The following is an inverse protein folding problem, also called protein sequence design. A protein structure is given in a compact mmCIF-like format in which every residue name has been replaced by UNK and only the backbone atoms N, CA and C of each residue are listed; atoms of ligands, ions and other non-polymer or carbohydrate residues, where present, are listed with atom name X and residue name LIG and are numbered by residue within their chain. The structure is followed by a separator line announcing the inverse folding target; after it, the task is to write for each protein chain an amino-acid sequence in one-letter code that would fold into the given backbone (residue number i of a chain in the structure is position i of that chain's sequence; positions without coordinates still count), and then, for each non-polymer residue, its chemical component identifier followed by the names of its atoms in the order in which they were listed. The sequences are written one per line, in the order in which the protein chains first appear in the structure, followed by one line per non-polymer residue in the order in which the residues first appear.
data_IF_349226674190
#
_entry.id   IF_349226674190
#
_cell.length_a   1.000
_cell.length_b   1.000
_cell.length_c   1.000
_cell.angle_alpha   90.00
_cell.angle_beta   90.00
_cell.angle_gamma   90.00
#
_symmetry.space_group_name_H-M   'P 1'
#
loop_
_entity.id
_entity.type
_entity.pdbx_description
1 polymer ?
#
# COMPACT_ATOMS: atom_id res chain seq x y z
N UNK A 1 25.81 14.65 -22.27
CA UNK A 1 25.07 13.69 -21.58
C UNK A 1 26.40 12.89 -21.31
N UNK A 2 26.64 12.79 -19.92
CA UNK A 2 27.86 12.09 -19.33
C UNK A 2 27.88 10.31 -19.78
N UNK A 3 28.94 9.86 -20.93
CA UNK A 3 28.33 8.69 -20.61
C UNK A 3 29.52 8.37 -18.81
N UNK A 4 28.26 7.53 -18.23
CA UNK A 4 29.08 7.16 -16.78
C UNK A 4 29.71 5.99 -17.25
N UNK A 5 30.94 5.88 -15.92
CA UNK A 5 32.04 4.96 -15.98
C UNK A 5 31.47 3.32 -16.15
N UNK A 6 31.76 2.79 -16.48
CA UNK A 6 31.33 1.14 -17.00
C UNK A 6 32.08 0.81 -15.15
N UNK A 7 30.36 -0.06 -14.44
CA UNK A 7 30.94 -0.95 -13.43
C UNK A 7 30.44 -0.20 -12.29
N UNK A 8 30.05 0.94 -12.23
CA UNK A 8 29.46 1.96 -11.06
C UNK A 8 27.70 1.54 -10.75
N UNK A 9 27.55 1.70 -9.70
CA UNK A 9 26.11 1.26 -9.51
C UNK A 9 26.06 2.49 -8.23
N UNK A 10 24.60 3.14 -7.57
CA UNK A 10 24.05 3.80 -6.37
C UNK A 10 23.45 2.60 -5.69
N UNK A 11 24.31 2.27 -4.39
CA UNK A 11 23.70 2.20 -3.45
C UNK A 11 22.73 3.07 -2.41
N UNK A 12 21.52 2.61 -2.54
CA UNK A 12 20.38 3.23 -1.80
C UNK A 12 20.30 2.59 -0.52
N UNK A 13 19.37 2.94 0.81
CA UNK A 13 19.41 2.42 1.74
C UNK A 13 17.49 2.79 2.22
N UNK A 14 16.91 2.16 2.29
CA UNK A 14 15.54 2.74 2.40
C UNK A 14 14.77 2.10 3.95
N UNK A 15 14.43 2.45 4.79
CA UNK A 15 13.75 1.93 5.99
C UNK A 15 12.26 3.33 6.24
N UNK A 16 11.90 2.65 6.70
CA UNK A 16 10.59 3.34 7.53
C UNK A 16 10.44 3.07 9.30
N UNK A 17 11.40 2.61 9.95
CA UNK A 17 11.47 2.06 11.09
C UNK A 17 11.51 3.79 11.72
N UNK A 18 12.20 4.93 11.42
CA UNK A 18 12.12 5.82 11.84
C UNK A 18 11.25 6.79 11.59
N UNK A 19 10.34 6.32 10.50
CA UNK A 19 9.36 7.51 10.08
C UNK A 19 8.19 7.93 11.84
N UNK A 20 7.95 8.78 11.48
CA UNK A 20 6.87 9.35 13.32
C UNK A 20 6.02 8.73 12.34
N UNK A 21 5.01 8.12 13.94
CA UNK A 21 3.88 7.39 13.72
C UNK A 21 2.80 7.44 13.03
N UNK A 22 2.52 6.66 11.98
CA UNK A 22 1.44 6.99 11.12
C UNK A 22 0.24 6.19 10.59
N UNK A 23 -0.33 6.09 10.38
CA UNK A 23 -1.80 4.81 10.03
C UNK A 23 -0.85 4.09 9.16
N UNK A 24 -1.81 2.84 8.46
CA UNK A 24 -1.03 1.69 7.96
C UNK A 24 -1.16 2.43 6.30
N UNK A 25 -2.07 3.47 5.82
CA UNK A 25 -1.96 3.98 4.58
C UNK A 25 -1.14 4.87 4.28
N UNK A 26 -0.71 5.78 5.23
CA UNK A 26 1.18 6.48 5.40
C UNK A 26 2.03 5.58 5.01
N UNK A 27 2.21 4.35 5.85
CA UNK A 27 3.42 3.73 5.43
C UNK A 27 3.33 3.30 4.12
N UNK A 28 2.19 2.67 3.53
CA UNK A 28 1.95 1.86 1.89
C UNK A 28 2.13 2.79 0.84
N UNK A 29 2.03 4.58 1.35
CA UNK A 29 2.02 5.34 0.43
C UNK A 29 3.32 5.60 0.34
N UNK A 30 3.70 5.46 1.13
CA UNK A 30 5.49 6.05 1.27
C UNK A 30 6.14 4.74 0.87
N UNK A 31 5.66 3.59 0.83
CA UNK A 31 6.59 2.43 0.69
C UNK A 31 5.92 2.29 -1.37
N UNK A 32 5.31 2.76 -1.82
CA UNK A 32 5.00 2.98 -3.20
C UNK A 32 5.87 3.94 -3.87
N UNK A 33 5.84 5.37 -3.28
CA UNK A 33 6.52 6.39 -3.68
C UNK A 33 8.36 6.79 -3.71
N UNK A 34 8.53 5.33 -2.59
CA UNK A 34 9.91 5.15 -2.87
C UNK A 34 10.47 4.99 -4.84
N UNK A 35 9.25 4.46 -5.78
CA UNK A 35 9.73 4.13 -6.87
C UNK A 35 10.30 5.55 -7.94
N UNK A 36 9.49 6.88 -6.89
CA UNK A 36 9.93 8.27 -7.89
C UNK A 36 11.12 7.99 -7.65
N UNK A 37 11.74 8.41 -6.56
CA UNK A 37 13.27 8.46 -5.99
C UNK A 37 14.15 7.68 -6.78
N UNK A 38 14.21 6.14 -7.16
CA UNK A 38 14.54 5.05 -7.56
C UNK A 38 14.82 5.63 -8.79
N UNK A 39 13.81 6.45 -9.46
CA UNK A 39 13.18 6.26 -10.72
C UNK A 39 14.38 7.86 -11.23
N UNK A 40 14.31 8.84 -10.34
CA UNK A 40 15.03 10.11 -10.64
C UNK A 40 16.66 9.63 -10.61
N UNK A 41 16.98 8.89 -9.34
CA UNK A 41 18.52 8.63 -9.42
C UNK A 41 19.01 7.80 -10.91
N UNK A 42 17.98 6.89 -11.10
CA UNK A 42 18.80 6.33 -12.12
C UNK A 42 18.36 7.19 -13.21
N UNK A 43 17.45 7.86 -13.13
CA UNK A 43 17.65 8.28 -14.69
C UNK A 43 18.84 9.81 -14.75
N UNK A 44 19.11 10.49 -13.37
CA UNK A 44 19.83 11.23 -13.27
C UNK A 44 21.57 11.12 -13.25
N UNK A 45 21.80 9.91 -13.03
CA UNK A 45 23.19 9.64 -12.24
C UNK A 45 23.65 7.85 -13.08
N UNK A 46 23.06 6.77 -12.68
CA UNK A 46 23.57 5.63 -13.01
C UNK A 46 22.80 4.78 -12.02
N UNK A 47 22.73 2.80 -12.68
CA UNK A 47 22.15 2.01 -12.21
C UNK A 47 21.62 2.19 -10.57
N UNK A 48 20.09 1.83 -9.97
CA UNK A 48 20.41 2.05 -8.65
C UNK A 48 20.00 0.85 -7.83
N UNK A 49 20.43 0.09 -6.90
CA UNK A 49 20.46 -0.83 -6.35
C UNK A 49 19.97 -0.27 -4.79
N UNK A 50 18.62 -1.07 -4.34
CA UNK A 50 18.30 -0.85 -2.57
C UNK A 50 19.46 -2.02 -2.35
N UNK A 51 20.28 -1.45 -1.83
CA UNK A 51 21.33 -2.38 -1.11
C UNK A 51 20.71 -2.85 0.43
N UNK A 52 20.02 -2.08 1.20
CA UNK A 52 19.40 -2.17 2.41
C UNK A 52 17.84 -1.79 2.32
N UNK A 53 16.88 -3.00 2.89
CA UNK A 53 15.24 -2.31 3.16
C UNK A 53 15.23 -3.56 4.23
N UNK A 54 14.06 -3.26 5.18
CA UNK A 54 13.70 -4.10 5.81
C UNK A 54 12.18 -3.77 5.36
N UNK A 55 11.73 -4.88 6.91
CA UNK A 55 9.61 -4.54 6.81
C UNK A 55 9.80 -3.87 8.39
N UNK A 56 10.75 -3.70 9.19
CA UNK A 56 10.91 -2.67 10.34
C UNK A 56 9.91 -1.17 9.76
N UNK A 57 9.26 -0.85 10.68
CA UNK A 57 7.90 -0.31 10.72
C UNK A 57 8.01 1.04 12.19
N UNK A 58 8.96 0.33 13.14
CA UNK A 58 9.16 0.97 14.41
C UNK A 58 10.76 0.68 14.99
N UNK A 59 10.98 1.47 15.98
CA UNK A 59 12.11 1.02 16.98
C UNK A 59 12.27 0.22 18.28
N UNK A 60 11.30 -0.99 17.41
CA UNK A 60 10.75 -1.53 18.99
C UNK A 60 11.79 -2.90 19.15
N UNK A 61 12.87 -2.89 17.96
CA UNK A 61 13.57 -4.35 18.09
C UNK A 61 14.66 -4.01 19.02
N UNK A 62 15.00 -4.96 19.77
CA UNK A 62 15.98 -5.09 20.73
C UNK A 62 17.39 -4.38 20.32
N UNK A 63 17.57 -3.39 20.72
CA UNK A 63 18.98 -3.01 20.39
C UNK A 63 19.19 -2.56 19.29
N UNK A 64 17.81 -2.29 18.51
CA UNK A 64 18.37 -1.60 17.00
C UNK A 64 18.85 -0.51 16.68
N UNK A 65 19.10 0.14 17.80
CA UNK A 65 19.59 1.84 17.83
C UNK A 65 20.99 1.45 18.62
N UNK A 66 21.09 0.60 19.28
CA UNK A 66 22.06 0.57 20.27
C UNK A 66 21.82 -0.62 21.31
N UNK A 67 23.37 -1.08 21.71
CA UNK A 67 23.37 -2.08 22.74
C UNK A 67 23.00 -1.36 24.04
N UNK A 68 21.58 -1.67 24.98
CA UNK A 68 21.02 -1.67 26.08
C UNK A 68 20.95 0.22 25.92
N UNK A 69 20.88 0.71 24.60
CA UNK A 69 20.35 2.34 24.23
C UNK A 69 19.21 2.23 22.76
N UNK A 70 18.68 3.24 23.27
CA UNK A 70 17.57 3.65 21.87
C UNK A 70 18.03 5.12 22.09
N UNK A 71 17.90 6.14 20.79
CA UNK A 71 18.04 7.13 20.23
C UNK A 71 16.86 8.20 21.26
N UNK A 72 17.24 9.14 22.19
CA UNK A 72 15.96 9.50 22.68
C UNK A 72 14.96 9.99 21.57
N UNK A 73 13.80 9.77 22.17
CA UNK A 73 12.89 9.99 21.21
C UNK A 73 12.09 8.46 21.08
N UNK A 74 12.61 7.57 21.11
CA UNK A 74 12.58 6.08 20.55
C UNK A 74 12.72 4.92 21.72
N UNK A 75 11.70 3.80 21.23
CA UNK A 75 10.81 3.97 20.45
C UNK A 75 10.00 4.85 20.88
N UNK A 76 9.12 5.30 19.59
CA UNK A 76 8.35 6.17 19.46
C UNK A 76 7.02 5.80 19.23
N UNK A 77 6.46 4.42 19.74
CA UNK A 77 5.36 3.48 19.82
C UNK A 77 5.60 2.85 20.67
N UNK A 78 4.20 1.65 21.37
CA UNK A 78 4.29 1.14 22.17
C UNK A 78 4.55 -0.32 21.65
N UNK A 79 5.98 -0.63 22.69
CA UNK A 79 6.84 -2.14 21.84
C UNK A 79 5.83 -3.60 22.49
N UNK A 80 5.36 -4.66 21.62
CA UNK A 80 5.29 -5.82 21.96
C UNK A 80 6.20 -6.21 22.54
N UNK A 81 6.24 -6.91 23.76
CA UNK A 81 7.18 -7.86 24.55
C UNK A 81 7.12 -9.34 24.36
N UNK A 82 8.36 -9.92 24.01
CA UNK A 82 8.17 -11.89 23.59
C UNK A 82 9.44 -12.23 24.75
N UNK A 83 9.41 -13.62 24.83
CA UNK A 83 10.14 -13.92 25.61
C UNK A 83 11.51 -13.91 24.66
N UNK A 84 12.66 -13.60 25.79
CA UNK A 84 14.17 -13.69 24.73
C UNK A 84 14.59 -15.03 25.01
N UNK A 85 15.59 -14.71 24.20
CA UNK A 85 16.17 -15.95 24.03
C UNK A 85 16.86 -16.21 25.53
N UNK A 86 17.36 -17.27 26.31
CA UNK A 86 18.17 -16.80 27.44
C UNK A 86 19.54 -17.66 27.27
N UNK A 87 20.02 -18.67 26.56
CA UNK A 87 20.99 -18.79 25.85
C UNK A 87 21.61 -18.36 24.57
N UNK A 88 22.44 -17.49 24.64
CA UNK A 88 22.86 -16.32 23.67
C UNK A 88 23.15 -18.18 22.30
N UNK A 89 22.43 -17.67 21.06
CA UNK A 89 22.68 -19.11 20.20
C UNK A 89 24.20 -18.26 19.16
N UNK A 90 24.56 -17.10 19.00
CA UNK A 90 25.54 -16.55 18.65
C UNK A 90 26.81 -16.59 19.14
N UNK A 91 27.34 -16.15 20.63
CA UNK A 91 28.10 -15.89 21.27
C UNK A 91 29.05 -17.13 22.04
N UNK A 92 28.02 -18.21 22.13
CA UNK A 92 28.73 -19.38 22.83
C UNK A 92 28.45 -19.57 24.40
N UNK A 93 28.76 -20.53 25.13
CA UNK A 93 28.69 -20.99 26.52
C UNK A 93 29.83 -19.75 27.01
N UNK A 94 29.12 -19.28 28.12
CA UNK A 94 30.01 -18.74 29.14
C UNK A 94 30.44 -17.17 28.53
N UNK A 95 29.87 -16.64 27.90
CA UNK A 95 30.05 -15.01 27.09
C UNK A 95 29.55 -14.05 28.56
N UNK A 96 30.08 -13.41 28.66
CA UNK A 96 29.37 -12.38 30.29
C UNK A 96 28.22 -11.98 29.89
N UNK A 97 26.63 -12.00 30.50
CA UNK A 97 25.67 -11.82 30.98
C UNK A 97 24.58 -13.00 29.66
N UNK A 98 25.49 -13.95 29.77
CA UNK A 98 25.14 -15.33 29.07
C UNK A 98 25.32 -15.83 30.14
N UNK A 99 24.34 -17.27 30.49
CA UNK A 99 22.51 -17.07 29.62
C UNK A 99 21.68 -15.79 30.52
N UNK A 100 20.70 -15.07 29.91
CA UNK A 100 20.04 -13.71 30.53
C UNK A 100 19.53 -14.03 31.92
N UNK A 101 19.63 -13.45 32.83
CA UNK A 101 19.06 -13.57 34.01
C UNK A 101 17.73 -13.05 33.96
N UNK A 102 16.68 -13.93 33.90
CA UNK A 102 15.23 -13.30 33.90
C UNK A 102 14.67 -12.81 34.66
N UNK A 103 15.28 -12.63 36.17
CA UNK A 103 14.91 -12.20 37.14
C UNK A 103 15.05 -10.63 37.44
N UNK A 104 16.14 -10.31 36.94
CA UNK A 104 15.92 -9.16 36.75
C UNK A 104 15.76 -8.11 35.75
N UNK A 105 15.73 -6.77 36.37
CA UNK A 105 15.47 -5.75 35.11
C UNK A 105 16.34 -5.27 34.23
N UNK A 106 16.06 -4.60 33.30
CA UNK A 106 17.65 -4.44 32.60
C UNK A 106 18.37 -4.20 33.10
N UNK A 107 19.63 -4.34 32.83
CA UNK A 107 21.01 -4.30 33.26
C UNK A 107 22.06 -3.72 32.16
N UNK A 108 23.08 -2.80 33.25
CA UNK A 108 23.92 -1.93 32.48
C UNK A 108 24.65 -2.71 31.42
N UNK A 109 25.80 -2.14 31.08
CA UNK A 109 25.56 -0.64 30.06
C UNK A 109 24.45 -0.17 30.16
N UNK A 110 23.75 1.23 30.75
CA UNK A 110 22.71 2.02 30.13
C UNK A 110 22.89 2.54 29.43
N UNK A 111 22.57 3.20 28.12
CA UNK A 111 22.70 4.63 27.34
C UNK A 111 21.89 5.53 27.57
N UNK A 112 21.10 6.07 26.61
CA UNK A 112 20.55 7.42 27.25
C UNK A 112 18.71 6.86 27.04
N UNK A 113 18.50 6.42 26.26
CA UNK A 113 16.94 5.44 25.75
C UNK A 113 16.63 3.95 26.81
N UNK A 114 15.26 3.42 26.47
CA UNK A 114 15.22 2.27 26.97
C UNK A 114 15.10 1.38 25.78
N UNK A 115 16.42 0.57 26.03
CA UNK A 115 16.55 -0.53 25.08
C UNK A 115 17.09 -1.78 25.75
N UNK A 116 16.46 -3.26 25.46
CA UNK A 116 17.01 -4.45 26.03
C UNK A 116 16.15 -4.96 26.63
N UNK A 117 16.62 -6.47 26.89
CA UNK A 117 15.81 -7.44 27.71
C UNK A 117 15.32 -6.90 29.11
N UNK A 118 14.55 -7.20 30.01
CA UNK A 118 13.71 -7.23 31.17
C UNK A 118 13.04 -8.28 31.87
N UNK A 119 13.35 -8.72 32.57
CA UNK A 119 12.40 -9.84 33.32
C UNK A 119 12.43 -10.93 32.20
N UNK A 120 13.32 -11.44 31.70
CA UNK A 120 13.65 -12.49 30.52
C UNK A 120 12.47 -11.91 29.25
N UNK A 121 12.00 -10.87 28.67
CA UNK A 121 11.29 -10.18 28.03
C UNK A 121 12.16 -9.29 27.08
N UNK A 122 11.75 -9.32 25.66
CA UNK A 122 12.58 -8.67 24.83
C UNK A 122 11.65 -8.01 24.17
N UNK A 123 11.88 -6.41 23.86
CA UNK A 123 10.87 -5.87 22.68
C UNK A 123 11.33 -6.06 21.26
N UNK A 124 9.90 -5.98 20.75
CA UNK A 124 10.46 -6.35 19.09
C UNK A 124 9.69 -5.89 17.61
N UNK A 125 8.36 -5.41 18.13
CA UNK A 125 7.68 -4.65 17.13
C UNK A 125 6.08 -4.79 17.48
N UNK A 126 5.55 -3.49 17.53
CA UNK A 126 4.15 -3.01 17.97
C UNK A 126 3.41 -4.08 17.24
N UNK A 127 2.27 -4.23 18.07
CA UNK A 127 1.07 -5.09 17.48
C UNK A 127 -0.40 -4.09 17.36
N UNK A 128 0.50 -3.36 17.72
CA UNK A 128 -0.93 -2.08 18.11
C UNK A 128 -0.68 -0.56 17.00
N UNK A 129 0.23 -0.37 16.60
CA UNK A 129 0.06 0.56 15.65
C UNK A 129 -0.48 1.13 14.42
N UNK A 130 -1.07 -0.30 13.94
CA UNK A 130 -1.85 -0.72 12.60
C UNK A 130 -3.37 -1.40 13.25
N UNK A 131 -3.94 -1.62 14.26
CA UNK A 131 -4.81 -1.86 14.80
C UNK A 131 -4.90 -3.58 14.33
N UNK A 132 -3.50 -3.94 14.82
CA UNK A 132 -3.55 -5.42 14.10
C UNK A 132 -3.71 -6.35 15.54
N UNK A 133 -4.98 -6.97 15.44
CA UNK A 133 -5.84 -8.05 16.71
C UNK A 133 -4.38 -8.96 16.95
N UNK A 134 -4.66 -9.76 15.35
CA UNK A 134 -3.95 -11.18 15.76
C UNK A 134 -2.29 -11.17 14.82
N UNK A 135 -1.79 -12.41 14.54
CA UNK A 135 -0.46 -12.53 13.76
C UNK A 135 -1.33 -12.83 12.48
N UNK A 136 -2.49 -13.22 11.88
CA UNK A 136 -2.98 -13.03 10.99
C UNK A 136 -3.25 -11.76 9.93
N UNK A 137 -3.60 -10.45 10.67
CA UNK A 137 -3.35 -9.22 11.01
C UNK A 137 -2.52 -8.57 10.70
N UNK A 138 -0.73 -9.10 11.25
CA UNK A 138 -0.25 -8.73 11.53
C UNK A 138 0.52 -9.28 9.88
N UNK A 139 0.39 -10.92 9.86
CA UNK A 139 0.76 -10.94 8.06
C UNK A 139 0.19 -10.55 7.21
N UNK A 140 -0.53 -10.32 7.21
CA UNK A 140 -1.67 -9.41 6.07
C UNK A 140 -0.91 -8.21 5.98
N UNK A 141 -0.56 -7.37 6.82
CA UNK A 141 0.04 -6.29 7.06
C UNK A 141 1.08 -6.01 6.21
N UNK A 142 1.96 -6.57 6.89
CA UNK A 142 3.18 -7.19 6.86
C UNK A 142 3.51 -7.32 5.05
N UNK A 143 2.77 -8.48 4.43
CA UNK A 143 2.44 -9.04 3.40
C UNK A 143 2.25 -7.97 1.99
N UNK A 144 1.28 -7.31 2.61
CA UNK A 144 0.78 -5.94 1.72
C UNK A 144 1.90 -4.82 1.88
N UNK A 145 2.81 -4.62 2.94
CA UNK A 145 3.72 -3.53 2.96
C UNK A 145 4.53 -3.92 2.08
N UNK A 146 5.29 -5.23 2.18
CA UNK A 146 6.30 -5.60 1.68
C UNK A 146 6.23 -5.87 -0.23
N UNK A 147 5.00 -6.59 -0.79
CA UNK A 147 4.53 -6.16 -2.08
C UNK A 147 4.42 -4.52 -2.58
N UNK A 148 4.23 -3.86 -1.83
CA UNK A 148 4.88 -2.36 -2.47
C UNK A 148 5.96 -1.86 -2.39
N UNK A 149 7.01 -2.38 -1.31
CA UNK A 149 8.44 -2.37 -1.04
C UNK A 149 8.52 -2.80 -2.91
N UNK A 150 8.46 -4.45 -2.66
CA UNK A 150 8.98 -4.76 -4.20
C UNK A 150 8.49 -4.46 -5.36
N UNK A 151 6.88 -4.04 -4.87
CA UNK A 151 6.49 -3.10 -6.32
C UNK A 151 7.19 -2.03 -6.91
N UNK A 152 8.13 -0.90 -5.98
CA UNK A 152 8.63 0.26 -5.68
C UNK A 152 9.99 0.17 -6.10
N UNK A 153 10.98 -1.25 -5.89
CA UNK A 153 12.37 -1.14 -5.95
C UNK A 153 12.42 -2.10 -7.26
N UNK A 154 10.79 -2.73 -7.86
CA UNK A 154 11.32 -2.96 -9.74
C UNK A 154 11.62 -2.36 -10.56
N UNK A 155 11.37 -1.16 -10.27
CA UNK A 155 12.34 0.17 -11.44
C UNK A 155 13.78 0.28 -11.63
N UNK A 156 14.06 -0.17 -10.26
CA UNK A 156 15.60 -0.29 -10.06
C UNK A 156 16.10 -1.57 -11.07
N UNK A 157 17.85 -1.78 -9.84
CA UNK A 157 18.38 -2.38 -10.61
C UNK A 157 18.93 -3.91 -9.89
N UNK A 158 17.19 -4.28 -8.55
CA UNK A 158 17.05 -4.90 -7.68
C UNK A 158 17.06 -4.26 -6.23
N UNK A 159 17.53 -5.25 -5.11
CA UNK A 159 17.23 -5.20 -3.75
C UNK A 159 18.07 -6.37 -3.35
N UNK A 160 18.24 -6.03 -2.06
CA UNK A 160 19.53 -6.80 -0.72
C UNK A 160 18.69 -6.55 0.48
N UNK A 161 17.69 -7.72 1.08
CA UNK A 161 17.22 -7.24 1.80
C UNK A 161 17.70 -7.50 3.73
N UNK A 162 17.44 -6.30 4.54
CA UNK A 162 18.42 -6.53 5.56
C UNK A 162 17.37 -6.90 6.59
N UNK A 163 17.76 -8.41 7.35
CA UNK A 163 19.13 -8.80 7.51
C UNK A 163 18.05 -10.54 6.89
N UNK A 164 19.29 -11.30 6.19
CA UNK A 164 18.64 -12.33 6.33
C UNK A 164 18.01 -13.72 7.27
N UNK A 165 18.48 -13.22 8.44
CA UNK A 165 18.09 -14.07 9.39
C UNK A 165 18.24 -12.83 10.88
N UNK A 166 17.62 -13.28 12.10
CA UNK A 166 17.59 -12.27 13.80
C UNK A 166 17.50 -14.13 14.05
N UNK A 167 17.65 -13.95 15.35
CA UNK A 167 17.49 -14.74 16.61
C UNK A 167 15.39 -14.63 17.09
N UNK A 168 15.06 -13.56 16.64
CA UNK A 168 13.88 -13.35 16.44
C UNK A 168 13.29 -11.98 16.01
N UNK A 169 11.87 -11.66 16.14
CA UNK A 169 11.47 -10.21 15.24
C UNK A 169 11.67 -10.78 13.66
N UNK A 170 9.97 -10.91 13.32
CA UNK A 170 9.65 -11.39 11.98
C UNK A 170 10.74 -10.03 10.95
N UNK A 171 10.09 -8.71 11.31
CA UNK A 171 10.22 -7.79 10.33
C UNK A 171 11.29 -7.48 10.21
N UNK A 172 12.43 -8.01 10.07
CA UNK A 172 14.41 -7.84 10.06
C UNK A 172 14.31 -9.40 9.95
N UNK A 173 14.01 -10.20 9.31
CA UNK A 173 14.04 -11.59 9.25
C UNK A 173 13.92 -12.15 8.00
N UNK A 174 14.64 -12.01 6.81
CA UNK A 174 14.05 -12.78 5.66
C UNK A 174 13.21 -13.95 5.76
N UNK A 175 14.92 -15.11 6.18
CA UNK A 175 13.77 -16.37 6.17
C UNK A 175 12.84 -16.61 7.40
N UNK A 176 12.09 -16.09 8.16
CA UNK A 176 10.94 -16.25 8.67
C UNK A 176 10.43 -15.50 8.19
N UNK A 177 10.02 -14.17 7.40
CA UNK A 177 9.16 -13.47 6.47
C UNK A 177 8.73 -14.80 5.35
N UNK A 178 10.02 -15.20 4.54
CA UNK A 178 9.36 -15.88 3.43
C UNK A 178 8.76 -17.62 4.15
N UNK A 179 9.12 -17.96 4.65
CA UNK A 179 8.49 -18.97 5.57
C UNK A 179 6.80 -18.87 6.13
N UNK A 180 6.58 -17.78 6.67
CA UNK A 180 5.52 -17.02 6.83
C UNK A 180 4.31 -17.01 5.47
N UNK A 181 4.86 -16.77 4.37
CA UNK A 181 4.21 -16.61 3.21
C UNK A 181 4.62 -14.63 2.72
N UNK A 182 5.05 -13.94 3.37
CA UNK A 182 5.22 -12.71 3.47
C UNK A 182 5.42 -11.96 1.88
N UNK A 183 7.03 -12.49 1.85
CA UNK A 183 6.98 -12.78 0.52
C UNK A 183 6.45 -13.44 -0.82
N UNK A 184 6.63 -13.51 -2.01
CA UNK A 184 6.17 -13.95 -3.24
C UNK A 184 7.03 -15.37 -3.13
N UNK A 185 6.66 -16.81 -3.85
CA UNK A 185 7.31 -17.51 -3.72
C UNK A 185 8.91 -17.34 -4.57
N UNK A 186 8.48 -16.66 -5.47
CA UNK A 186 9.58 -16.55 -6.11
C UNK A 186 10.01 -15.48 -6.01
N UNK A 187 11.38 -14.61 -5.47
CA UNK A 187 11.28 -13.36 -5.87
C UNK A 187 12.71 -12.86 -6.56
N UNK A 188 12.92 -13.87 -7.45
CA UNK A 188 14.20 -13.38 -8.69
C UNK A 188 12.77 -12.81 -9.48
N UNK A 189 11.79 -14.09 -10.11
CA UNK A 189 10.75 -13.32 -11.11
C UNK A 189 9.48 -13.48 -10.48
N UNK A 190 8.61 -12.34 -10.67
CA UNK A 190 7.33 -12.08 -9.89
C UNK A 190 6.37 -12.30 -11.23
N UNK A 191 5.23 -13.02 -10.74
CA UNK A 191 4.48 -13.64 -11.52
C UNK A 191 3.00 -12.66 -11.17
N UNK A 192 2.24 -12.42 -12.33
CA UNK A 192 1.01 -11.80 -12.28
C UNK A 192 0.05 -11.94 -10.89
N UNK A 193 0.35 -13.57 -10.56
CA UNK A 193 -0.52 -13.75 -9.33
C UNK A 193 0.32 -13.68 -7.91
N UNK A 194 1.47 -13.10 -7.71
CA UNK A 194 2.01 -12.20 -6.92
C UNK A 194 1.36 -11.15 -6.65
N UNK A 195 0.98 -10.56 -7.58
CA UNK A 195 -0.06 -9.30 -7.34
C UNK A 195 1.25 -8.04 -6.89
N UNK A 196 2.56 -7.96 -7.11
CA UNK A 196 3.67 -7.26 -6.72
C UNK A 196 3.56 -6.18 -7.25
N UNK A 197 2.96 -6.35 -9.25
CA UNK A 197 2.98 -5.29 -10.43
C UNK A 197 1.89 -4.37 -9.62
N UNK A 198 0.60 -4.70 -9.07
CA UNK A 198 -0.50 -4.06 -9.38
C UNK A 198 -0.90 -3.94 -7.49
N UNK A 199 0.55 -3.87 -6.53
CA UNK A 199 -0.01 -3.72 -5.27
C UNK A 199 -0.04 -1.85 -4.53
N UNK A 200 0.63 -1.24 -5.90
CA UNK A 200 0.73 0.44 -5.66
C UNK A 200 -0.64 1.08 -6.46
N UNK A 201 -1.10 0.17 -7.14
CA UNK A 201 -2.56 1.06 -7.89
C UNK A 201 -3.19 1.43 -7.18
N UNK A 202 -3.70 1.80 -5.95
CA UNK A 202 -4.60 2.76 -4.97
C UNK A 202 -3.81 4.07 -4.69
N UNK A 203 -2.54 3.42 -4.17
CA UNK A 203 -1.24 5.02 -3.92
C UNK A 203 -1.09 5.42 -5.54
N UNK A 204 -0.58 4.92 -6.19
CA UNK A 204 -0.44 5.92 -7.73
C UNK A 204 -1.50 6.36 -8.35
N UNK A 205 -2.56 5.95 -8.01
CA UNK A 205 -4.23 6.30 -8.54
C UNK A 205 -4.55 8.14 -7.53
N UNK A 206 -4.17 8.16 -6.27
CA UNK A 206 -4.02 8.87 -5.34
C UNK A 206 -5.18 8.29 -4.41
N UNK A 207 -6.20 7.23 -4.75
CA UNK A 207 -7.46 7.04 -3.46
C UNK A 207 -7.11 7.24 -2.23
N UNK A 208 -6.50 8.00 -1.76
CA UNK A 208 -6.14 8.35 -0.19
C UNK A 208 -6.67 9.74 -0.03
N UNK A 209 -6.97 10.36 1.34
CA UNK A 209 -6.78 11.63 1.35
C UNK A 209 -5.94 11.84 2.55
N UNK A 210 -5.25 12.90 2.10
CA UNK A 210 -4.40 13.57 3.35
C UNK A 210 -4.77 14.67 4.14
N UNK A 211 -4.97 14.40 5.28
CA UNK A 211 -5.46 14.92 6.44
C UNK A 211 -4.65 15.22 8.14
N UNK A 212 -5.00 16.60 8.17
CA UNK A 212 -4.54 16.84 9.71
C UNK A 212 -4.72 16.02 10.93
N UNK A 213 -4.14 15.44 11.49
CA UNK A 213 -4.36 14.59 12.80
C UNK A 213 -5.03 15.67 13.88
N UNK A 214 -6.12 15.37 14.79
CA UNK A 214 -6.72 16.03 15.37
C UNK A 214 -6.08 15.76 16.66
N UNK A 215 -6.14 16.88 17.47
CA UNK A 215 -5.41 16.72 18.91
C UNK A 215 -3.42 17.14 19.07
N UNK A 216 -3.18 17.20 17.60
CA UNK A 216 -1.75 18.05 17.18
C UNK A 216 -1.76 19.36 17.81
N UNK A 217 -0.46 19.96 18.29
CA UNK A 217 0.08 21.49 18.60
C UNK A 217 -0.47 22.53 17.72
N UNK A 218 -1.30 23.38 17.72
CA UNK A 218 -1.17 24.19 16.93
C UNK A 218 -0.13 24.81 16.29
N UNK A 219 0.92 24.89 16.87
CA UNK A 219 1.76 25.24 16.28
C UNK A 219 2.50 24.24 15.37
N UNK A 220 2.75 22.84 15.45
CA UNK A 220 2.78 22.25 13.86
C UNK A 220 1.85 21.95 13.13
N UNK A 221 0.54 22.76 13.53
CA UNK A 221 -0.13 22.61 12.17
C UNK A 221 0.09 23.98 11.59
N UNK A 222 0.11 24.75 12.40
CA UNK A 222 0.92 25.80 11.44
C UNK A 222 2.17 26.03 10.85
N UNK A 223 3.28 25.23 11.08
CA UNK A 223 4.22 24.91 10.66
C UNK A 223 4.13 24.39 9.31
N UNK A 224 2.93 23.38 9.31
CA UNK A 224 2.86 22.05 8.16
C UNK A 224 2.23 23.24 6.95
N UNK A 225 0.96 24.09 7.31
CA UNK A 225 0.37 24.72 6.79
C UNK A 225 1.18 25.31 5.88
N UNK A 226 1.90 26.46 6.86
CA UNK A 226 3.21 27.33 5.85
C UNK A 226 3.78 26.44 5.13
N UNK A 227 4.21 24.80 5.64
CA UNK A 227 5.27 24.28 4.79
C UNK A 227 4.23 24.19 2.92
N UNK A 228 3.08 23.76 3.34
CA UNK A 228 2.53 23.49 2.26
C UNK A 228 1.80 24.05 0.94
N UNK A 229 1.55 25.79 1.92
CA UNK A 229 1.63 27.05 0.95
C UNK A 229 2.82 27.90 0.58
N UNK A 230 4.16 27.40 1.34
CA UNK A 230 4.70 28.33 1.27
C UNK A 230 5.68 27.83 -0.84
N UNK A 231 5.10 27.01 -0.82
CA UNK A 231 5.89 26.85 -2.46
C UNK A 231 5.63 27.44 -3.19
N UNK A 232 6.36 27.97 -4.73
CA UNK A 232 6.38 28.58 -5.48
C UNK A 232 6.01 27.80 -6.76
N UNK A 233 5.66 26.75 -6.77
CA UNK A 233 5.31 25.69 -7.72
C UNK A 233 4.32 26.03 -8.43
N UNK A 234 3.01 26.91 -7.61
CA UNK A 234 1.55 27.40 -8.08
C UNK A 234 0.80 26.12 -7.82
N UNK A 235 1.54 24.73 -7.52
CA UNK A 235 0.32 23.99 -7.57
C UNK A 235 -0.40 23.82 -6.21
N UNK A 236 -0.36 24.62 -5.51
CA UNK A 236 -1.15 24.51 -3.85
C UNK A 236 -1.64 26.24 -3.97
N UNK A 237 -2.94 26.91 -3.90
CA UNK A 237 -3.47 27.65 -4.20
C UNK A 237 -4.07 28.36 -2.96
N UNK A 238 -3.23 28.60 -1.70
CA UNK A 238 -3.56 29.09 -0.63
C UNK A 238 -3.90 30.58 0.16
N UNK A 239 -4.26 31.17 -1.32
CA UNK A 239 -4.80 32.35 -1.44
C UNK A 239 -6.32 32.47 -0.74
N UNK A 240 -6.36 33.75 0.11
CA UNK A 240 -7.74 33.90 1.07
C UNK A 240 -8.20 32.65 1.90
N UNK A 241 -6.94 31.40 1.99
CA UNK A 241 -7.01 30.37 2.99
C UNK A 241 -8.01 30.62 3.85
N UNK A 242 -7.41 31.91 4.95
CA UNK A 242 -8.49 32.10 6.10
C UNK A 242 -9.36 32.52 6.33
N UNK A 243 -10.10 33.06 4.98
CA UNK A 243 -11.48 33.23 4.93
C UNK A 243 -12.25 31.74 4.14
N UNK A 244 -11.56 31.28 3.58
CA UNK A 244 -12.45 29.84 3.13
C UNK A 244 -12.42 28.66 4.48
N UNK A 245 -11.69 28.65 5.18
CA UNK A 245 -11.98 27.98 6.36
C UNK A 245 -11.61 28.73 7.78
N UNK A 246 -12.52 28.14 8.90
CA UNK A 246 -12.60 29.04 10.12
C UNK A 246 -11.43 28.30 11.51
N UNK A 247 -11.39 26.89 11.02
CA UNK A 247 -10.87 26.19 11.68
C UNK A 247 -8.98 26.34 11.36
N UNK A 248 -7.73 26.11 12.35
CA UNK A 248 -6.52 25.54 11.70
C UNK A 248 -6.67 24.20 11.10
N UNK A 249 -7.40 23.61 11.76
CA UNK A 249 -7.30 21.68 11.12
C UNK A 249 -8.30 21.99 9.69
N UNK A 250 -9.35 22.70 9.50
CA UNK A 250 -9.65 22.76 8.35
C UNK A 250 -9.06 23.02 7.15
N UNK A 251 -8.10 23.82 7.15
CA UNK A 251 -7.20 24.76 6.18
C UNK A 251 -6.19 23.88 5.98
N UNK A 252 -5.32 22.97 7.50
CA UNK A 252 -4.95 22.24 6.86
C UNK A 252 -5.37 20.95 6.39
N UNK A 253 -6.54 20.16 6.73
CA UNK A 253 -7.32 19.84 5.42
C UNK A 253 -6.77 19.78 4.25
N UNK A 254 -7.57 20.81 4.14
CA UNK A 254 -7.63 21.35 2.35
C UNK A 254 -5.91 21.35 1.86
N UNK A 255 -5.28 22.11 3.11
CA UNK A 255 -3.92 22.73 2.04
C UNK A 255 -2.77 20.98 2.14
N UNK A 256 -3.05 20.07 3.42
CA UNK A 256 -2.19 19.00 2.84
C UNK A 256 -2.63 17.96 2.02
N UNK A 257 -4.07 17.70 1.94
CA UNK A 257 -4.55 17.21 0.46
C UNK A 257 -3.82 17.51 -0.34
N UNK A 258 -4.35 18.79 -0.84
CA UNK A 258 -4.12 19.49 -1.89
C UNK A 258 -2.13 19.51 -2.72
N UNK A 259 -1.75 19.67 -1.16
CA UNK A 259 -0.12 19.43 -1.63
C UNK A 259 0.10 17.79 -1.81
N UNK A 260 -0.22 17.50 -0.99
CA UNK A 260 0.02 15.99 -1.36
C UNK A 260 0.02 15.41 -2.43
N UNK A 261 -1.61 15.50 -3.28
CA UNK A 261 -1.93 14.58 -4.73
C UNK A 261 -0.77 15.19 -5.70
N UNK A 262 -0.18 16.49 -5.20
CA UNK A 262 0.78 17.80 -6.85
C UNK A 262 1.94 16.96 -6.17
N UNK A 263 2.16 16.42 -5.13
CA UNK A 263 3.57 16.39 -4.79
C UNK A 263 4.14 14.42 -4.95
N UNK A 264 3.01 13.35 -5.26
CA UNK A 264 3.24 12.73 -4.40
C UNK A 264 3.86 11.67 -5.41
N UNK A 265 3.71 12.12 -6.66
CA UNK A 265 4.57 11.46 -7.57
C UNK A 265 6.45 12.03 -7.66
N UNK A 266 6.74 12.57 -7.12
CA UNK A 266 8.00 13.71 -6.68
C UNK A 266 8.37 13.01 -5.26
N UNK A 267 7.38 12.00 -4.53
CA UNK A 267 8.19 11.24 -3.76
C UNK A 267 7.39 12.26 -1.74
N UNK A 268 6.57 13.06 -1.87
CA UNK A 268 5.92 13.73 -0.80
C UNK A 268 5.31 12.47 -0.62
N UNK A 269 5.27 12.81 1.04
CA UNK A 269 4.67 12.33 2.12
C UNK A 269 3.57 12.88 2.86
N UNK A 270 2.30 12.46 3.32
CA UNK A 270 1.43 12.54 4.35
C UNK A 270 2.02 13.36 5.40
N UNK A 271 3.39 12.94 5.94
CA UNK A 271 3.73 13.53 6.82
C UNK A 271 3.40 14.75 7.97
N UNK A 272 4.20 15.60 6.98
CA UNK A 272 3.87 17.67 7.44
C UNK A 272 4.32 17.93 9.09
N UNK A 273 5.82 17.08 8.95
CA UNK A 273 5.95 16.85 10.52
C UNK A 273 5.68 16.07 11.40
N UNK A 274 4.66 14.86 11.08
CA UNK A 274 3.62 14.36 12.14
C UNK A 274 2.58 15.05 11.97
N UNK A 275 2.42 16.08 11.89
CA UNK A 275 0.84 16.82 11.82
C UNK A 275 -0.15 16.27 11.37
N UNK A 276 0.20 15.71 10.21
CA UNK A 276 -0.95 15.11 9.08
C UNK A 276 -0.75 12.86 9.19
N UNK A 277 -1.76 12.75 8.22
CA UNK A 277 -1.74 11.52 7.93
C UNK A 277 -2.45 11.24 7.13
N UNK A 278 -2.23 9.74 6.39
CA UNK A 278 -3.58 9.39 4.77
C UNK A 278 -4.62 8.41 5.53
N UNK A 279 -6.00 8.99 4.88
CA UNK A 279 -7.00 8.41 5.26
C UNK A 279 -7.05 7.22 4.12
N UNK A 280 -7.48 6.23 4.36
CA UNK A 280 -8.12 5.13 3.05
C UNK A 280 -9.43 5.90 3.23
N UNK A 281 -10.03 6.79 1.42
CA UNK A 281 -11.58 7.02 0.99
C UNK A 281 -11.65 5.42 1.58
N UNK A 282 -13.33 5.35 2.42
CA UNK A 282 -13.80 4.52 2.40
C UNK A 282 -14.59 4.23 0.81
N UNK A 283 -14.09 3.04 0.71
CA UNK A 283 -14.82 2.75 -0.72
C UNK A 283 -16.00 2.51 -0.15
N UNK A 284 -16.85 3.02 -1.12
CA UNK A 284 -18.79 2.06 -0.33
C UNK A 284 -18.24 0.93 -0.23
N UNK A 285 -18.54 0.12 0.63
CA UNK A 285 -18.37 -1.25 0.78
C UNK A 285 -19.04 -1.76 -0.27
N UNK A 286 -18.33 -3.16 -0.40
CA UNK A 286 -18.64 -4.47 -1.24
C UNK A 286 -20.05 -4.22 -1.77
N UNK A 287 -21.20 -3.78 -1.16
CA UNK A 287 -22.47 -3.56 -1.61
C UNK A 287 -22.44 -3.38 -3.18
N UNK A 288 -22.45 -1.23 -2.96
CA UNK A 288 -22.13 -0.54 -4.29
C UNK A 288 -21.36 -1.21 -5.56
N UNK A 289 -20.38 -2.35 -5.42
CA UNK A 289 -19.77 -2.98 -6.51
C UNK A 289 -20.57 -4.24 -6.94
N UNK A 290 -21.30 -4.72 -6.07
CA UNK A 290 -22.45 -5.81 -6.15
C UNK A 290 -23.49 -4.88 -7.11
N UNK A 291 -24.25 -3.93 -6.54
CA UNK A 291 -25.13 -3.00 -7.06
C UNK A 291 -24.81 -2.67 -8.81
N UNK A 292 -23.49 -2.11 -9.08
CA UNK A 292 -23.08 -1.87 -10.20
C UNK A 292 -22.79 -2.87 -11.06
N UNK A 293 -22.12 -4.63 -10.70
CA UNK A 293 -22.39 -5.78 -11.34
C UNK A 293 -23.40 -6.02 -11.50
N UNK A 294 -24.93 -6.06 -10.71
CA UNK A 294 -26.12 -6.15 -10.99
C UNK A 294 -26.65 -5.34 -11.64
N UNK A 295 -26.41 -4.16 -12.03
CA UNK A 295 -27.00 -2.96 -12.86
C UNK A 295 -26.61 -3.71 -14.34
N UNK A 296 -25.10 -3.93 -14.22
CA UNK A 296 -24.89 -4.43 -15.67
C UNK A 296 -25.60 -5.94 -16.11
N UNK A 297 -25.48 -6.72 -14.87
CA UNK A 297 -26.10 -8.20 -15.67
C UNK A 297 -27.43 -7.73 -16.07
N UNK A 298 -28.21 -6.57 -15.22
CA UNK A 298 -29.37 -6.70 -15.53
C UNK A 298 -30.02 -5.79 -16.56
N UNK A 299 -28.87 -5.25 -17.53
CA UNK A 299 -28.67 -4.31 -18.73
C UNK A 299 -28.53 -5.47 -19.76
N UNK A 300 -27.68 -6.29 -19.64
CA UNK A 300 -27.42 -7.53 -20.54
C UNK A 300 -28.56 -8.05 -20.62
N UNK A 301 -29.79 -8.67 -19.39
CA UNK A 301 -30.50 -9.54 -19.56
C UNK A 301 -31.89 -8.65 -20.35
N UNK A 302 -31.90 -7.20 -20.65
CA UNK A 302 -32.75 -6.66 -20.91
C UNK A 302 -32.62 -6.51 -22.42
N UNK A 303 -31.25 -6.51 -23.18
CA UNK A 303 -31.24 -6.62 -24.18
C UNK A 303 -31.23 -7.93 -24.97
N UNK A 304 -30.97 -8.96 -24.30
CA UNK A 304 -30.86 -10.50 -24.87
C UNK A 304 -32.67 -10.70 -24.86
N UNK A 305 -33.34 -10.16 -23.89
CA UNK A 305 -35.31 -9.97 -24.01
C UNK A 305 -35.54 -9.91 -24.97
N UNK A 306 -35.36 -8.64 -25.00
CA UNK A 306 -35.80 -7.69 -26.51
C UNK A 306 -35.52 -8.02 -27.47
N UNK A 307 -34.24 -8.57 -28.00
CA UNK A 307 -33.57 -9.34 -28.81
C UNK A 307 -34.29 -10.43 -29.45
N UNK A 308 -34.42 -11.34 -28.36
CA UNK A 308 -35.47 -12.48 -28.03
C UNK A 308 -37.18 -12.24 -29.18
N UNK A 309 -37.50 -11.46 -28.36
CA UNK A 309 -38.89 -10.88 -28.77
C UNK A 309 -39.42 -10.48 -30.23
N UNK A 310 -38.28 -9.75 -30.36
CA UNK A 310 -38.11 -9.16 -31.66
C UNK A 310 -37.62 -9.84 -32.71
N UNK A 311 -37.31 -11.40 -32.62
CA UNK A 311 -36.58 -12.75 -33.54
C UNK A 311 -37.53 -13.32 -33.26
N UNK A 312 -38.40 -13.26 -32.45
CA UNK A 312 -40.04 -13.98 -32.34
C UNK A 312 -41.32 -13.37 -32.94
N UNK A 313 -41.63 -12.06 -32.80
CA UNK A 313 -42.47 -11.60 -33.71
C UNK A 313 -41.61 -11.46 -35.08
N UNK A 314 -40.79 -11.46 -35.39
CA UNK A 314 -40.39 -11.75 -36.98
C UNK A 314 -40.47 -13.16 -37.67
N UNK A 315 -39.77 -13.84 -36.65
CA UNK A 315 -40.32 -15.27 -36.99
C UNK A 315 -42.09 -15.79 -37.08
N UNK A 316 -42.29 -15.00 -36.36
CA UNK A 316 -44.38 -15.09 -36.25
C UNK A 316 -45.01 -14.53 -37.73
N UNK A 317 -44.24 -13.29 -38.53
CA UNK A 317 -44.56 -12.75 -39.35
C UNK A 317 -44.46 -13.68 -40.74
N UNK A 318 -43.10 -14.13 -40.65
CA UNK A 318 -42.66 -14.91 -41.44
C UNK A 318 -43.30 -16.03 -42.15
N UNK A 319 -43.57 -17.04 -40.98
CA UNK A 319 -44.68 -17.86 -41.06
C UNK A 319 -45.87 -17.69 -41.13
N UNK A 320 -46.59 -16.41 -40.66
CA UNK A 320 -47.80 -15.83 -41.39
C UNK A 320 -47.80 -15.77 -42.79
N UNK A 321 -46.84 -14.95 -43.16
CA UNK A 321 -46.52 -14.60 -44.29
C UNK A 321 -46.41 -16.11 -45.41
N UNK A 322 -45.53 -16.96 -44.96
CA UNK A 322 -45.45 -18.14 -46.37
C UNK A 322 -47.07 -18.59 -46.09
N UNK A 323 -47.56 -18.71 -44.79
CA UNK A 323 -48.61 -19.69 -44.79
C UNK A 323 -50.24 -18.92 -45.62
N UNK A 324 -49.85 -17.78 -45.69
CA UNK A 324 -50.74 -16.42 -46.79
C UNK A 324 -50.10 -16.98 -47.99
N UNK A 325 -49.24 -17.28 -48.55
CA UNK A 325 -48.35 -17.42 -49.81
C UNK A 325 -48.59 -19.17 -50.34
N UNK A 326 -49.03 -20.01 -49.09
CA UNK A 326 -49.30 -21.44 -49.12
C UNK A 326 -50.82 -21.83 -49.54
N UNK A 327 -51.67 -20.71 -48.87
CA UNK A 327 -52.84 -20.49 -49.41
C UNK A 327 -53.10 -19.64 -50.64
N UNK A 328 -52.38 -18.60 -50.87
CA UNK A 328 -52.78 -18.51 -52.38
C UNK A 328 -52.15 -18.95 -53.22
N UNK A 329 -51.10 -20.16 -53.57
CA UNK A 329 -51.06 -21.74 -54.32
C UNK A 329 -52.58 -22.56 -54.51
N UNK A 330 -52.96 -22.45 -53.29
CA UNK A 330 -53.94 -23.15 -53.31
C UNK A 330 -55.18 -22.53 -53.95
N UNK A 331 -55.31 -21.83 -54.25
CA UNK A 331 -56.08 -20.70 -55.24
C UNK A 331 -55.85 -20.44 -56.81
N UNK A 332 -55.46 -21.21 -57.03
CA UNK A 332 -55.62 -21.09 -58.81
C UNK A 332 -56.99 -21.30 -59.28
N UNK A 333 -58.03 -20.42 -59.87
CA UNK A 333 -58.52 -20.65 -60.42
C UNK A 333 -58.60 -21.89 -62.08
N UNK A 334 -59.46 -22.71 -61.77
CA UNK A 334 -59.82 -23.48 -63.18
C UNK A 334 -60.83 -22.43 -64.15
N UNK A 335 -59.97 -22.11 -65.10
CA UNK A 335 -60.82 -21.72 -66.28
C UNK A 335 -60.11 -22.90 -67.64
N UNK A 336 -61.50 -23.29 -67.61
CA UNK A 336 -61.41 -24.80 -68.56
C UNK A 336 -62.79 -23.80 -69.81
N UNK A 337 -62.56 -24.23 -70.78
CA UNK A 337 -63.21 -23.85 -72.51
C UNK A 337 -64.34 -22.84 -72.26
N UNK A 338 -64.26 -21.97 -73.32
CA UNK A 338 -64.25 -21.79 -74.68
C UNK A 338 -66.05 -22.37 -75.17
N UNK A 339 -66.49 -21.09 -75.99
CA UNK A 339 -66.99 -21.26 -77.66
C UNK A 339 -67.49 -20.30 -77.83
N UNK A 340 -67.79 -19.75 -78.93
CA UNK A 340 -68.40 -19.41 -79.94
C UNK A 340 -69.38 -17.92 -79.52
N UNK A 341 -69.46 -16.79 -80.70
CA UNK A 341 -70.28 -16.64 -81.94
C UNK A 341 -68.98 -15.77 -82.71
#
# INVERSE_FOLDING_TARGET
FMRCPPDVAVDTHIYQAWNSPGTRSDYFSNACQQKYMVAEMENAMMPVIVGEWSLGTDNCAMWLNGFNDNLPGFPNIQCRMTKCPVHSTYLGEGFPGTPLDITKPIQGPYGTGQSGPSFGKCPITSNTSFGQQDNYDELEFTRNLNMKKLNAFAVGHGWYFWNFKTEFGSRWNFLDLVRKGAFPKNVSNYHADDEVFTACLAEDKGAFICAAKRGVHRFDLESGLDFACGGNDGKVDCTDIDKRFDTIEERCDWAFNEYWHAHREEGATCDFGGAAHLLAIPSPSSVKRQEFLALSVGKEILMWTLVGVIVGFVGLAVVLAVARHRRREEYSPLIGHIVNV
#
